data_IF_624238108335
#
_entry.id   IF_624238108335
#
_cell.length_a   1.000
_cell.length_b   1.000
_cell.length_c   1.000
_cell.angle_alpha   90.00
_cell.angle_beta   90.00
_cell.angle_gamma   90.00
#
_symmetry.space_group_name_H-M   'P 1'
#
loop_
_entity.id
_entity.type
_entity.pdbx_description
1 polymer ?
#
# COMPACT_ATOMS: atom_id res chain seq x y z
N UNK A 1 19.95 -3.11 1.13
CA UNK A 1 20.74 -3.38 2.09
C UNK A 1 20.56 -2.73 3.83
N UNK A 2 19.94 -3.96 4.51
CA UNK A 2 20.09 -3.09 6.37
C UNK A 2 21.29 -2.71 6.60
N UNK A 3 21.44 -1.15 6.33
CA UNK A 3 22.54 -0.61 7.05
C UNK A 3 22.53 -0.48 8.45
N UNK A 4 22.88 -1.83 9.01
CA UNK A 4 23.32 -1.96 10.68
C UNK A 4 23.54 -0.89 11.25
N UNK A 5 24.84 -0.18 10.52
CA UNK A 5 25.59 1.20 11.04
C UNK A 5 24.96 2.29 10.28
N UNK A 6 24.67 3.32 12.05
CA UNK A 6 24.26 4.56 11.52
C UNK A 6 25.89 5.16 10.76
N UNK A 7 25.24 5.72 9.50
CA UNK A 7 26.42 6.91 8.73
C UNK A 7 26.95 8.00 9.29
N UNK A 8 26.30 8.71 10.37
CA UNK A 8 26.46 9.86 10.95
C UNK A 8 27.21 9.44 12.53
N UNK A 9 26.76 8.12 13.31
CA UNK A 9 27.92 8.11 14.28
C UNK A 9 28.44 6.71 14.25
N UNK A 10 28.28 5.83 13.53
CA UNK A 10 28.97 4.43 13.56
C UNK A 10 28.40 3.64 14.46
N UNK A 11 26.88 3.85 14.97
CA UNK A 11 26.43 3.04 16.14
C UNK A 11 25.68 1.46 15.57
N UNK A 12 26.35 0.14 15.65
CA UNK A 12 25.58 -0.70 14.92
C UNK A 12 24.28 -1.32 15.60
N UNK A 13 23.58 -0.08 16.15
CA UNK A 13 21.76 -0.69 16.05
C UNK A 13 20.87 0.63 16.13
N UNK A 14 20.36 1.01 15.14
CA UNK A 14 19.19 1.65 14.78
C UNK A 14 18.09 0.86 16.27
N UNK A 15 17.77 1.98 16.93
CA UNK A 15 16.94 1.66 18.04
C UNK A 15 15.59 2.24 17.69
N UNK A 16 14.83 1.06 16.95
CA UNK A 16 13.47 1.01 16.77
C UNK A 16 12.61 2.63 18.22
N UNK A 17 12.29 3.44 17.43
CA UNK A 17 11.87 4.90 18.21
C UNK A 17 10.70 4.79 18.94
N UNK A 18 10.01 3.71 19.17
CA UNK A 18 8.79 3.50 19.66
C UNK A 18 9.64 2.72 21.07
N UNK A 19 10.74 2.04 21.02
CA UNK A 19 11.60 1.64 22.12
C UNK A 19 12.09 2.76 23.45
N UNK A 20 12.17 3.66 22.26
CA UNK A 20 12.58 5.50 23.29
C UNK A 20 11.47 6.05 23.39
N UNK A 21 10.73 5.94 23.03
CA UNK A 21 9.07 6.77 24.23
C UNK A 21 8.47 5.94 24.94
N UNK A 22 8.20 4.62 24.70
CA UNK A 22 8.59 3.88 25.81
C UNK A 22 9.05 3.64 26.72
N UNK A 23 10.17 3.93 26.68
CA UNK A 23 11.22 3.82 28.00
C UNK A 23 11.27 5.82 28.63
N UNK A 24 11.13 6.82 28.13
CA UNK A 24 10.72 7.48 28.47
C UNK A 24 9.60 7.86 29.48
N UNK A 25 8.59 7.20 28.77
CA UNK A 25 7.26 6.86 29.59
C UNK A 25 7.71 6.53 31.16
N UNK A 26 7.84 5.03 30.89
CA UNK A 26 8.32 3.89 32.00
C UNK A 26 9.11 4.88 32.98
N UNK A 27 9.84 5.77 32.69
CA UNK A 27 11.09 6.16 33.28
C UNK A 27 10.43 7.66 34.26
N UNK A 28 9.57 8.16 33.55
CA UNK A 28 8.36 8.86 34.10
C UNK A 28 7.43 8.44 35.32
N UNK A 29 6.70 7.08 34.97
CA UNK A 29 5.98 6.52 35.68
C UNK A 29 6.96 5.92 37.25
N UNK A 30 8.16 5.43 36.59
CA UNK A 30 8.70 5.03 37.99
C UNK A 30 9.23 6.89 39.20
N UNK A 31 9.21 7.78 38.56
CA UNK A 31 9.36 9.11 39.47
C UNK A 31 8.30 9.19 40.05
N UNK A 32 6.89 9.28 39.12
CA UNK A 32 6.27 9.53 40.00
C UNK A 32 5.75 8.61 40.78
N UNK A 33 5.93 7.31 40.96
CA UNK A 33 5.97 6.09 42.27
C UNK A 33 6.99 6.51 43.35
N UNK A 34 7.97 7.16 43.01
CA UNK A 34 9.42 7.23 43.82
C UNK A 34 8.87 8.41 45.04
N UNK A 35 8.18 9.42 43.90
CA UNK A 35 7.71 10.80 44.68
C UNK A 35 6.50 10.32 45.19
N UNK A 36 5.27 9.48 45.06
CA UNK A 36 4.49 9.25 45.97
C UNK A 36 4.14 8.24 47.40
N UNK A 37 5.51 7.29 46.96
CA UNK A 37 6.32 6.63 48.47
C UNK A 37 6.47 7.81 49.06
N UNK A 38 7.86 9.13 48.55
CA UNK A 38 8.56 9.75 49.50
C UNK A 38 7.59 10.63 50.26
N UNK A 39 6.23 10.97 49.40
CA UNK A 39 5.29 11.46 50.24
C UNK A 39 4.54 10.52 51.52
N UNK A 40 4.18 9.79 51.34
CA UNK A 40 4.08 8.56 52.06
C UNK A 40 4.86 8.21 53.56
N UNK A 41 6.37 8.02 53.11
CA UNK A 41 7.36 8.33 54.45
C UNK A 41 7.75 9.41 55.21
N UNK A 42 6.91 10.63 54.25
CA UNK A 42 7.07 11.92 55.18
C UNK A 42 5.83 12.04 55.72
N UNK A 43 4.79 11.80 55.43
CA UNK A 43 3.41 11.53 56.44
C UNK A 43 3.33 10.77 57.79
N UNK A 44 4.29 9.89 57.23
CA UNK A 44 4.41 8.42 58.72
C UNK A 44 5.44 9.05 59.30
N UNK A 45 6.50 10.12 59.07
CA UNK A 45 7.63 10.01 59.56
C UNK A 45 6.71 11.91 61.05
N UNK A 46 6.02 12.32 60.26
CA UNK A 46 5.36 13.67 61.19
C UNK A 46 3.93 13.20 61.70
N UNK A 47 3.77 11.73 61.84
CA UNK A 47 2.50 11.45 62.67
C UNK A 47 3.10 11.33 64.01
N UNK A 48 2.45 11.76 65.25
CA UNK A 48 2.09 11.78 66.58
C UNK A 48 1.69 10.34 67.32
N UNK A 49 0.68 10.25 66.30
CA UNK A 49 0.51 8.87 66.93
C UNK A 49 0.35 7.50 66.60
N UNK A 50 0.07 6.19 66.79
CA UNK A 50 0.26 4.88 66.30
C UNK A 50 -1.15 4.76 65.28
N UNK A 51 -1.91 5.72 65.90
CA UNK A 51 -2.94 5.51 64.75
C UNK A 51 -2.94 6.46 63.72
N UNK A 52 -2.55 7.66 63.53
CA UNK A 52 -2.58 8.43 62.29
C UNK A 52 -1.46 7.67 61.22
N UNK A 53 -0.32 7.14 62.30
CA UNK A 53 0.81 6.66 61.72
C UNK A 53 0.27 5.17 60.68
N UNK A 54 -0.81 4.08 61.11
CA UNK A 54 -1.76 3.25 59.99
C UNK A 54 -2.34 3.58 59.21
N UNK A 55 -2.72 5.12 59.71
CA UNK A 55 -3.84 5.37 58.15
C UNK A 55 -3.37 6.16 57.38
N UNK A 56 -1.93 7.24 57.61
CA UNK A 56 -0.87 7.33 56.99
C UNK A 56 -0.10 6.22 55.67
N UNK A 57 0.20 5.37 56.36
CA UNK A 57 0.66 3.68 55.83
C UNK A 57 -0.72 2.58 54.96
N UNK A 58 -1.44 3.08 55.43
CA UNK A 58 -2.91 2.33 54.22
C UNK A 58 -3.22 3.53 53.29
N UNK A 59 -3.10 4.85 53.39
CA UNK A 59 -3.32 5.61 53.08
C UNK A 59 -2.24 5.36 51.30
N UNK A 60 -1.22 5.88 51.64
CA UNK A 60 -0.16 5.76 51.17
C UNK A 60 -0.12 4.34 49.99
N UNK A 61 -0.32 3.33 50.87
CA UNK A 61 -0.23 1.92 50.41
C UNK A 61 -1.38 1.72 49.04
N UNK A 62 -2.36 2.67 49.35
CA UNK A 62 -3.53 2.37 48.25
C UNK A 62 -3.94 3.22 47.21
N UNK A 63 -3.01 4.84 47.54
CA UNK A 63 -2.29 5.43 46.74
C UNK A 63 -1.13 4.75 45.58
N UNK A 64 -0.25 4.09 45.73
CA UNK A 64 0.57 3.57 45.25
C UNK A 64 -0.27 2.29 44.11
N UNK A 65 -1.15 1.56 44.96
CA UNK A 65 -1.82 0.67 44.08
C UNK A 65 -2.54 1.31 43.27
N UNK A 66 -3.36 2.42 43.14
CA UNK A 66 -4.08 2.87 42.28
C UNK A 66 -3.26 3.79 41.17
N UNK A 67 -2.48 4.30 41.38
CA UNK A 67 -1.58 4.71 40.44
C UNK A 67 -0.83 4.03 39.63
N UNK A 68 -0.15 2.22 40.31
CA UNK A 68 -0.22 1.74 39.96
C UNK A 68 -1.25 1.16 38.65
N UNK A 69 -2.05 0.82 38.61
CA UNK A 69 -3.22 0.42 37.92
C UNK A 69 -3.96 1.40 36.78
N UNK A 70 -3.83 2.78 37.02
CA UNK A 70 -3.84 3.58 36.49
C UNK A 70 -3.19 3.92 35.41
N UNK A 71 -1.37 3.73 36.01
CA UNK A 71 -0.54 4.13 34.62
C UNK A 71 -0.38 2.96 34.01
N UNK A 72 -0.50 1.42 34.28
CA UNK A 72 -0.74 0.13 33.80
C UNK A 72 -1.53 0.05 32.16
N UNK A 73 -2.59 0.87 32.99
CA UNK A 73 -4.09 1.24 31.83
C UNK A 73 -3.38 2.11 30.32
N UNK A 74 -2.82 3.09 31.20
CA UNK A 74 -2.42 4.55 30.28
C UNK A 74 -1.32 4.21 30.06
N UNK A 75 -0.12 3.10 29.82
CA UNK A 75 1.19 2.98 29.37
C UNK A 75 1.20 3.14 27.75
N UNK A 76 0.07 2.46 27.13
CA UNK A 76 -0.17 2.44 25.62
C UNK A 76 -0.36 3.74 25.27
N UNK A 77 -1.30 4.29 25.95
CA UNK A 77 -1.31 5.65 25.28
C UNK A 77 -0.74 6.70 25.47
N UNK A 78 0.09 6.89 26.86
CA UNK A 78 1.15 7.67 27.16
C UNK A 78 1.99 7.07 26.05
N UNK A 79 2.85 6.58 25.88
CA UNK A 79 3.86 6.06 24.49
C UNK A 79 3.59 5.87 23.57
N UNK A 80 2.30 6.23 22.82
CA UNK A 80 1.51 6.45 21.27
C UNK A 80 1.79 8.18 21.69
N UNK A 81 1.76 9.41 22.49
CA UNK A 81 1.22 10.64 23.00
C UNK A 81 2.75 10.96 22.36
N UNK A 82 3.60 10.46 23.67
CA UNK A 82 4.87 10.64 23.46
C UNK A 82 5.88 10.36 22.46
N UNK A 83 5.41 9.32 21.64
CA UNK A 83 5.98 8.96 20.30
C UNK A 83 5.30 9.98 19.08
N UNK A 84 4.14 10.28 19.27
CA UNK A 84 3.66 11.72 18.54
C UNK A 84 4.59 13.10 18.56
N UNK A 85 4.85 13.54 19.90
CA UNK A 85 5.47 14.63 20.28
C UNK A 85 6.87 14.23 19.95
N UNK A 86 7.64 13.19 19.81
CA UNK A 86 8.92 12.78 19.69
C UNK A 86 9.08 13.24 17.84
N UNK A 87 7.58 12.88 16.76
CA UNK A 87 7.60 12.95 15.87
C UNK A 87 7.66 14.07 15.52
N UNK A 88 6.41 15.21 16.15
CA UNK A 88 6.56 16.23 15.56
C UNK A 88 7.64 17.18 15.78
N UNK A 89 8.65 17.13 16.89
CA UNK A 89 9.93 17.66 17.71
C UNK A 89 11.15 17.57 16.08
N UNK A 90 10.59 15.99 15.65
CA UNK A 90 11.98 15.64 14.71
C UNK A 90 11.67 15.58 13.24
N UNK A 91 10.33 16.37 12.75
CA UNK A 91 9.99 16.47 11.84
C UNK A 91 10.59 17.00 10.67
N UNK A 92 11.27 18.12 11.05
CA UNK A 92 12.20 19.19 10.18
C UNK A 92 13.47 17.89 9.66
N UNK A 93 13.80 17.56 10.87
CA UNK A 93 15.25 16.68 10.86
C UNK A 93 14.36 15.31 10.08
N UNK A 94 13.47 14.92 9.90
CA UNK A 94 12.88 13.88 9.12
C UNK A 94 12.85 13.88 7.67
N UNK A 95 12.53 15.42 7.51
CA UNK A 95 11.69 15.51 6.06
C UNK A 95 13.41 15.97 5.42
N UNK A 96 14.42 16.05 6.47
CA UNK A 96 15.88 16.12 5.51
C UNK A 96 16.56 15.05 5.46
N UNK A 97 16.07 14.11 6.18
CA UNK A 97 16.57 12.82 6.21
C UNK A 97 16.60 11.77 4.78
N UNK A 98 15.24 11.69 4.81
CA UNK A 98 14.16 11.67 4.02
C UNK A 98 14.43 12.37 2.11
N UNK A 99 15.10 13.36 2.47
CA UNK A 99 15.56 13.90 0.94
C UNK A 99 16.66 13.99 0.57
N UNK A 100 17.69 13.79 2.10
CA UNK A 100 18.90 13.29 1.37
C UNK A 100 18.90 11.75 0.90
N UNK A 101 18.11 11.05 1.31
CA UNK A 101 18.29 9.70 0.64
C UNK A 101 17.56 9.85 -0.68
N UNK A 102 16.44 10.70 -0.93
CA UNK A 102 16.13 11.00 -2.17
C UNK A 102 16.93 11.16 -2.91
N UNK A 103 18.20 12.31 -2.43
CA UNK A 103 19.20 12.85 -3.40
C UNK A 103 20.23 11.97 -4.09
N UNK A 104 20.70 11.06 -2.59
CA UNK A 104 21.39 10.00 -2.59
C UNK A 104 20.90 8.53 -3.79
N UNK A 105 19.32 8.55 -3.62
CA UNK A 105 19.13 7.55 -4.85
C UNK A 105 19.26 8.37 -6.44
N UNK A 106 19.03 9.46 -6.44
CA UNK A 106 19.34 10.13 -7.76
C UNK A 106 20.71 10.31 -8.17
N UNK A 107 21.33 10.27 -7.21
CA UNK A 107 22.79 10.56 -7.88
C UNK A 107 23.73 9.05 -8.40
N UNK A 108 22.75 8.31 -8.08
CA UNK A 108 22.89 6.95 -8.82
C UNK A 108 22.08 6.71 -10.64
N UNK A 109 21.34 7.69 -10.72
CA UNK A 109 20.29 7.88 -11.91
C UNK A 109 21.14 7.00 -13.22
N UNK A 110 22.26 8.14 -13.35
CA UNK A 110 23.16 7.53 -14.94
C UNK A 110 23.99 6.23 -14.64
N UNK A 111 24.19 5.94 -13.42
CA UNK A 111 25.48 4.93 -13.28
C UNK A 111 24.57 3.58 -13.04
N UNK A 112 23.72 3.58 -12.29
CA UNK A 112 22.89 2.01 -11.90
C UNK A 112 21.41 2.59 -12.02
N UNK A 113 20.51 2.44 -13.17
CA UNK A 113 19.10 2.36 -13.04
C UNK A 113 18.67 1.55 -12.29
N UNK A 114 18.92 0.49 -11.73
CA UNK A 114 18.45 -0.53 -11.59
C UNK A 114 18.58 -0.31 -9.59
N UNK A 115 19.95 -0.08 -9.28
CA UNK A 115 19.41 0.80 -8.12
C UNK A 115 18.94 1.66 -7.52
N UNK A 116 18.73 2.65 -8.63
CA UNK A 116 18.14 4.12 -8.19
C UNK A 116 16.75 3.26 -8.17
N UNK A 117 15.97 2.39 -9.23
CA UNK A 117 14.67 2.22 -9.15
C UNK A 117 14.22 1.76 -7.63
N UNK A 118 15.04 0.11 -7.17
CA UNK A 118 15.25 -0.34 -5.79
C UNK A 118 15.18 0.76 -4.83
N UNK A 119 15.94 1.59 -4.30
CA UNK A 119 15.78 2.80 -3.75
C UNK A 119 14.57 3.98 -3.75
N UNK A 120 14.35 4.17 -4.78
CA UNK A 120 13.29 5.26 -4.89
C UNK A 120 11.82 3.88 -4.21
N UNK A 121 11.58 2.66 -4.59
CA UNK A 121 10.90 1.87 -3.85
C UNK A 121 10.99 1.75 -2.39
N UNK A 122 11.92 1.52 -2.08
CA UNK A 122 11.97 1.80 -0.49
C UNK A 122 11.55 3.04 -0.07
N UNK A 123 12.08 4.38 -0.76
CA UNK A 123 11.23 5.50 -0.01
C UNK A 123 9.80 5.45 -0.41
N UNK A 124 9.26 5.34 -1.44
CA UNK A 124 8.01 5.56 -1.69
C UNK A 124 7.07 5.47 -0.64
N UNK A 125 6.76 4.82 0.54
CA UNK A 125 5.63 4.50 1.28
C UNK A 125 6.05 5.20 2.58
N UNK A 126 7.46 6.32 2.81
CA UNK A 126 7.62 7.20 3.26
C UNK A 126 6.79 8.78 2.65
N UNK A 127 6.87 8.65 1.51
CA UNK A 127 6.65 9.77 0.34
C UNK A 127 5.81 9.88 -0.35
N UNK A 128 4.20 10.05 0.14
CA UNK A 128 3.17 10.40 -0.72
C UNK A 128 2.78 11.05 -1.87
N UNK A 129 3.89 11.26 -2.66
CA UNK A 129 3.75 12.36 -3.56
C UNK A 129 4.00 11.39 -4.83
N UNK A 130 3.29 11.79 -6.15
CA UNK A 130 3.43 11.45 -7.20
C UNK A 130 4.96 11.44 -8.06
N UNK A 131 5.64 12.58 -7.96
CA UNK A 131 6.87 12.90 -8.26
C UNK A 131 7.19 11.60 -8.15
N UNK A 132 7.60 10.79 -6.77
CA UNK A 132 8.43 9.46 -7.14
C UNK A 132 8.18 8.08 -7.82
N UNK A 133 6.90 8.30 -7.74
CA UNK A 133 5.90 7.34 -9.00
C UNK A 133 6.44 7.77 -10.12
N UNK A 134 6.28 9.21 -10.67
CA UNK A 134 6.78 9.24 -12.05
C UNK A 134 7.78 9.00 -12.33
N UNK A 135 9.24 8.82 -11.36
CA UNK A 135 10.47 8.88 -11.52
C UNK A 135 10.80 6.83 -11.43
N UNK A 136 10.18 6.51 -10.86
CA UNK A 136 10.05 5.05 -11.06
C UNK A 136 9.69 4.35 -12.41
N UNK A 137 8.21 5.41 -12.74
CA UNK A 137 7.50 4.92 -13.90
C UNK A 137 8.50 5.12 -15.18
N UNK A 138 9.61 6.38 -14.89
CA UNK A 138 10.40 6.86 -15.96
C UNK A 138 11.55 5.69 -16.28
N UNK A 139 11.98 5.32 -15.19
CA UNK A 139 13.09 4.27 -15.31
C UNK A 139 12.54 2.89 -15.21
N UNK A 140 11.84 2.60 -14.96
CA UNK A 140 10.70 1.55 -15.38
C UNK A 140 10.81 0.90 -17.19
N UNK A 141 10.75 2.64 -17.70
CA UNK A 141 10.42 2.41 -19.25
C UNK A 141 11.89 1.69 -19.87
N UNK A 142 12.92 2.04 -19.14
CA UNK A 142 14.48 2.02 -19.66
C UNK A 142 14.83 0.32 -19.63
N UNK A 143 14.21 -0.51 -19.02
CA UNK A 143 14.09 -1.58 -18.52
C UNK A 143 13.37 -2.62 -19.35
N UNK A 144 14.03 -3.76 -19.70
CA UNK A 144 13.40 -4.59 -20.52
C UNK A 144 12.20 -5.54 -19.79
N UNK A 145 11.08 -5.37 -19.70
CA UNK A 145 9.90 -5.53 -18.50
C UNK A 145 9.95 -7.40 -19.04
N UNK A 146 9.96 -7.97 -17.79
CA UNK A 146 9.48 -9.66 -17.60
C UNK A 146 8.93 -9.85 -16.61
N UNK A 147 8.24 -11.32 -16.60
CA UNK A 147 7.36 -11.77 -15.57
C UNK A 147 7.92 -12.65 -14.44
N UNK A 148 8.58 -12.38 -14.65
CA UNK A 148 9.80 -12.97 -13.45
C UNK A 148 10.67 -12.02 -11.90
N UNK A 149 10.23 -10.67 -12.73
CA UNK A 149 10.84 -9.52 -11.82
C UNK A 149 9.75 -8.97 -11.23
N UNK A 150 10.32 -8.25 -9.96
CA UNK A 150 9.56 -7.65 -8.72
C UNK A 150 8.22 -6.68 -9.19
N UNK A 151 7.53 -6.76 -10.26
CA UNK A 151 6.67 -5.76 -10.69
C UNK A 151 5.75 -5.48 -10.19
N UNK A 152 5.25 -4.11 -10.01
CA UNK A 152 4.03 -3.83 -8.97
C UNK A 152 3.46 -2.80 -9.62
N UNK A 153 1.78 -2.40 -9.99
CA UNK A 153 1.34 -1.49 -10.29
C UNK A 153 0.27 -0.64 -9.66
N UNK A 154 -0.63 -1.21 -8.69
CA UNK A 154 -1.52 -0.51 -7.15
C UNK A 154 -0.27 0.43 -6.93
N UNK A 155 0.85 0.14 -6.51
CA UNK A 155 1.71 1.48 -5.56
C UNK A 155 1.87 2.58 -6.51
N UNK A 156 2.22 2.43 -7.66
CA UNK A 156 2.64 3.45 -8.73
C UNK A 156 1.36 3.94 -9.74
N UNK A 157 0.61 4.10 -9.35
CA UNK A 157 -1.08 4.33 -9.83
C UNK A 157 -0.66 5.89 -9.36
N UNK A 158 -1.33 6.99 -10.09
CA UNK A 158 -0.81 7.85 -10.50
C UNK A 158 -1.89 8.98 -9.84
N UNK A 159 -1.95 10.27 -9.42
CA UNK A 159 -3.67 10.85 -8.79
C UNK A 159 -4.40 11.12 -9.79
N UNK A 160 -3.21 12.09 -11.00
CA UNK A 160 -3.37 12.66 -12.06
C UNK A 160 -3.17 11.43 -13.95
N UNK A 161 -3.61 11.82 -14.19
CA UNK A 161 -3.31 11.03 -15.60
C UNK A 161 -1.51 11.65 -16.24
N UNK A 162 -0.95 10.82 -16.61
CA UNK A 162 0.00 10.25 -17.05
C UNK A 162 0.44 9.41 -17.89
N UNK A 163 1.26 10.03 -19.55
CA UNK A 163 1.38 8.55 -20.44
C UNK A 163 2.20 7.73 -20.28
N UNK A 164 2.92 7.74 -19.23
CA UNK A 164 4.64 6.66 -18.92
C UNK A 164 3.66 5.54 -18.18
N UNK A 165 2.60 5.89 -16.96
CA UNK A 165 1.95 5.11 -16.46
C UNK A 165 1.02 4.47 -17.27
N UNK A 166 0.39 5.03 -18.15
CA UNK A 166 -0.42 4.75 -19.31
C UNK A 166 -0.15 3.06 -20.04
N UNK A 167 1.45 3.51 -20.64
CA UNK A 167 2.46 2.63 -21.39
C UNK A 167 2.48 1.35 -20.77
N UNK A 168 2.66 1.53 -19.04
CA UNK A 168 3.21 0.86 -18.21
C UNK A 168 2.24 0.12 -17.92
N UNK A 169 0.60 0.60 -18.19
CA UNK A 169 -0.05 -0.66 -17.52
C UNK A 169 -0.04 -1.31 -18.92
N UNK A 170 -0.25 -0.82 -20.11
CA UNK A 170 -0.23 -1.77 -21.34
C UNK A 170 1.03 -2.73 -21.55
N UNK A 171 1.92 -2.54 -21.04
CA UNK A 171 2.88 -3.30 -20.69
C UNK A 171 2.56 -4.91 -19.78
N UNK A 172 2.38 -4.18 -18.70
CA UNK A 172 1.82 -4.95 -17.42
C UNK A 172 0.20 -6.28 -18.19
N UNK A 173 -0.34 -5.01 -18.39
CA UNK A 173 -1.38 -6.11 -19.72
C UNK A 173 -0.96 -7.49 -20.58
N UNK A 174 0.43 -7.27 -21.21
CA UNK A 174 0.85 -8.16 -21.35
C UNK A 174 1.46 -9.46 -20.81
N UNK A 175 2.08 -8.91 -19.59
CA UNK A 175 3.52 -9.62 -19.12
C UNK A 175 2.66 -9.93 -17.86
N UNK A 176 1.95 -9.29 -17.05
CA UNK A 176 1.81 -10.16 -15.87
C UNK A 176 0.43 -9.30 -15.28
N UNK A 177 -0.80 -9.53 -16.08
CA UNK A 177 -2.10 -9.29 -16.07
C UNK A 177 -3.01 -9.55 -14.47
N UNK A 178 -2.07 -10.30 -13.48
CA UNK A 178 -2.84 -9.93 -12.56
C UNK A 178 -2.64 -9.21 -11.18
N UNK A 179 -1.51 -8.34 -11.58
CA UNK A 179 -1.49 -6.65 -11.37
C UNK A 179 -2.72 -5.61 -11.62
N UNK A 180 -3.19 -5.93 -12.43
CA UNK A 180 -4.57 -5.24 -12.82
C UNK A 180 -5.69 -5.51 -11.87
N UNK A 181 -6.01 -4.32 -11.07
CA UNK A 181 -6.87 -4.93 -10.11
C UNK A 181 -7.91 -3.80 -10.35
N UNK A 182 -8.94 -3.57 -8.97
CA UNK A 182 -10.17 -2.54 -9.11
C UNK A 182 -9.49 -1.20 -9.44
N UNK A 183 -8.41 -0.79 -8.62
CA UNK A 183 -8.03 0.62 -8.85
C UNK A 183 -7.34 0.85 -10.06
N UNK A 184 -6.25 0.12 -10.87
CA UNK A 184 -6.26 -0.17 -11.84
C UNK A 184 -7.38 0.26 -13.13
N UNK A 185 -8.23 -0.40 -12.87
CA UNK A 185 -9.29 -0.51 -13.58
C UNK A 185 -9.50 0.58 -13.66
N UNK A 186 -10.31 1.36 -12.37
CA UNK A 186 -10.87 3.07 -12.32
C UNK A 186 -9.92 3.74 -12.80
N UNK A 187 -8.95 3.98 -12.59
CA UNK A 187 -7.91 4.44 -13.06
C UNK A 187 -7.62 4.91 -15.06
N UNK A 188 -7.82 3.39 -15.50
CA UNK A 188 -7.93 3.72 -16.82
C UNK A 188 -9.16 4.24 -17.63
N UNK A 189 -10.61 3.70 -16.64
CA UNK A 189 -11.61 3.92 -17.16
C UNK A 189 -11.69 5.33 -16.69
N UNK A 190 -11.49 5.98 -15.61
CA UNK A 190 -11.14 7.91 -15.67
C UNK A 190 -11.00 8.66 -16.65
N UNK A 191 -9.24 7.56 -17.06
CA UNK A 191 -8.76 8.80 -18.44
C UNK A 191 -9.19 7.56 -19.03
N UNK A 192 -9.56 7.09 -20.13
CA UNK A 192 -10.39 6.59 -21.03
C UNK A 192 -10.02 7.46 -22.15
N UNK A 193 -10.52 8.81 -22.12
CA UNK A 193 -10.16 9.51 -23.53
C UNK A 193 -9.01 9.75 -23.55
N UNK A 194 -7.99 10.20 -22.21
CA UNK A 194 -6.35 10.23 -22.91
C UNK A 194 -5.80 9.42 -23.28
N UNK A 195 -6.03 8.23 -22.64
CA UNK A 195 -5.37 7.06 -22.84
C UNK A 195 -5.91 6.72 -24.11
N UNK A 196 -7.05 6.99 -24.97
CA UNK A 196 -6.80 6.70 -26.61
C UNK A 196 -6.87 7.57 -27.44
N UNK A 197 -6.18 8.73 -26.78
CA UNK A 197 -5.27 9.69 -27.49
C UNK A 197 -4.02 9.42 -27.71
N UNK A 198 -3.53 8.58 -26.97
CA UNK A 198 -2.17 7.62 -27.37
C UNK A 198 -2.05 6.94 -28.72
N UNK A 199 -1.17 6.75 -29.24
CA UNK A 199 -0.83 5.58 -30.45
C UNK A 199 -0.52 4.23 -30.34
N UNK A 200 -0.93 3.69 -29.00
CA UNK A 200 -1.01 2.58 -28.74
C UNK A 200 -2.34 2.67 -28.00
N UNK A 201 -3.07 3.56 -27.68
CA UNK A 201 -4.33 3.55 -26.55
C UNK A 201 -5.06 2.48 -26.47
N UNK A 202 -5.34 2.01 -27.76
CA UNK A 202 -6.60 0.89 -28.08
C UNK A 202 -6.32 -0.24 -27.60
N UNK A 203 -4.85 -0.18 -27.38
CA UNK A 203 -3.94 -1.82 -28.01
C UNK A 203 -4.06 -1.88 -25.74
N UNK A 204 -3.52 -0.68 -25.42
CA UNK A 204 -3.67 -0.62 -23.80
C UNK A 204 -4.86 -1.03 -23.35
N UNK A 205 -5.73 -0.42 -23.72
CA UNK A 205 -7.16 -0.30 -23.16
C UNK A 205 -8.10 -2.06 -23.91
N UNK A 206 -7.75 -2.61 -25.00
CA UNK A 206 -8.05 -3.80 -25.16
C UNK A 206 -7.02 -5.30 -24.19
N UNK A 207 -5.74 -4.62 -24.05
CA UNK A 207 -5.42 -5.12 -22.95
C UNK A 207 -5.46 -5.16 -21.43
N UNK A 208 -6.21 -4.45 -20.98
CA UNK A 208 -6.80 -4.35 -19.24
C UNK A 208 -8.48 -5.02 -19.67
N UNK A 209 -8.98 -4.54 -20.90
CA UNK A 209 -10.12 -5.03 -20.78
C UNK A 209 -10.17 -6.91 -20.86
N UNK A 210 -8.90 -7.09 -21.58
CA UNK A 210 -8.51 -8.85 -21.70
C UNK A 210 -7.82 -9.44 -20.18
N UNK A 211 -7.51 -8.51 -19.65
CA UNK A 211 -6.86 -8.70 -18.33
C UNK A 211 -7.85 -8.64 -16.85
N UNK A 212 -9.08 -8.13 -17.38
CA UNK A 212 -10.35 -8.14 -16.21
C UNK A 212 -11.31 -9.55 -16.42
N UNK A 213 -10.86 -10.06 -17.93
CA UNK A 213 -11.86 -11.39 -18.49
C UNK A 213 -11.37 -12.73 -17.60
N UNK A 214 -9.83 -12.50 -17.19
CA UNK A 214 -9.60 -13.12 -16.10
C UNK A 214 -10.40 -14.05 -15.19
N UNK A 215 -11.37 -13.06 -14.49
CA UNK A 215 -12.23 -13.08 -13.03
C UNK A 215 -13.62 -12.43 -13.53
N UNK A 216 -14.87 -13.20 -13.14
CA UNK A 216 -15.83 -13.03 -13.66
C UNK A 216 -16.31 -11.89 -12.42
N UNK A 217 -16.29 -11.49 -11.23
CA UNK A 217 -15.93 -10.31 -10.69
C UNK A 217 -15.72 -9.31 -11.25
N UNK A 218 -14.65 -8.99 -11.95
CA UNK A 218 -14.58 -7.75 -12.72
C UNK A 218 -14.75 -7.50 -14.13
N UNK A 219 -15.49 -8.62 -14.81
CA UNK A 219 -16.08 -8.97 -15.97
C UNK A 219 -17.80 -8.13 -15.91
N UNK A 220 -18.08 -8.46 -14.63
CA UNK A 220 -19.29 -7.43 -13.83
C UNK A 220 -19.14 -6.39 -13.37
N UNK A 221 -18.12 -6.03 -12.81
CA UNK A 221 -17.64 -4.57 -12.02
C UNK A 221 -17.53 -3.67 -13.35
N UNK A 222 -17.08 -4.22 -14.41
CA UNK A 222 -16.26 -3.25 -15.74
C UNK A 222 -17.23 -3.81 -16.95
N UNK A 223 -18.68 -3.73 -16.83
CA UNK A 223 -18.95 -4.02 -18.10
C UNK A 223 -18.97 -3.39 -19.18
N UNK A 224 -18.68 -2.13 -19.29
CA UNK A 224 -18.79 -1.16 -20.31
C UNK A 224 -17.38 -0.89 -20.66
N UNK A 225 -16.02 -1.38 -19.78
CA UNK A 225 -14.96 -1.43 -20.58
C UNK A 225 -14.94 -2.29 -21.53
N UNK A 226 -15.03 -3.56 -20.91
CA UNK A 226 -15.65 -5.26 -21.56
C UNK A 226 -15.86 -5.26 -23.12
N UNK A 227 -17.34 -4.35 -22.83
CA UNK A 227 -18.25 -4.17 -24.27
C UNK A 227 -17.63 -3.22 -25.41
N UNK A 228 -16.67 -2.26 -24.70
CA UNK A 228 -15.93 -1.65 -25.92
C UNK A 228 -14.95 -2.36 -26.30
N UNK A 229 -14.45 -2.82 -25.91
CA UNK A 229 -13.22 -3.41 -26.55
C UNK A 229 -12.72 -4.45 -26.55
N UNK A 230 -13.96 -5.24 -26.39
CA UNK A 230 -13.86 -7.20 -27.05
C UNK A 230 -14.13 -7.49 -28.09
N UNK A 231 -14.17 -6.35 -29.24
CA UNK A 231 -13.70 -7.29 -30.55
C UNK A 231 -12.31 -7.10 -30.80
N UNK A 232 -11.40 -6.41 -29.49
CA UNK A 232 -9.75 -6.74 -29.85
C UNK A 232 -9.46 -7.62 -29.30
N UNK A 233 -10.27 -8.49 -28.06
CA UNK A 233 -9.77 -9.55 -27.42
C UNK A 233 -9.21 -10.36 -28.61
N UNK A 234 -7.40 -11.05 -28.05
CA UNK A 234 -7.13 -11.73 -28.75
C UNK A 234 -8.06 -13.55 -28.67
N UNK A 235 -8.28 -14.04 -29.53
CA UNK A 235 -9.78 -15.63 -30.03
C UNK A 235 -9.13 -16.24 -28.39
N UNK A 236 -8.33 -16.31 -27.42
CA UNK A 236 -8.55 -17.13 -26.43
C UNK A 236 -9.16 -16.69 -25.01
N UNK A 237 -9.14 -15.04 -25.22
CA UNK A 237 -9.66 -14.09 -24.17
C UNK A 237 -11.20 -13.87 -24.51
N UNK A 238 -11.87 -14.08 -25.68
CA UNK A 238 -12.79 -14.03 -26.20
C UNK A 238 -13.43 -15.09 -25.74
N UNK A 239 -12.85 -16.12 -25.93
CA UNK A 239 -13.57 -17.91 -25.77
C UNK A 239 -13.76 -17.84 -24.17
N UNK A 240 -12.96 -17.52 -23.20
CA UNK A 240 -13.17 -17.29 -21.81
C UNK A 240 -14.30 -16.61 -21.51
N UNK A 241 -14.33 -15.25 -22.16
CA UNK A 241 -15.47 -14.44 -22.04
C UNK A 241 -16.49 -15.52 -22.07
N UNK A 242 -16.80 -15.74 -23.38
CA UNK A 242 -18.08 -16.69 -23.84
C UNK A 242 -18.35 -17.84 -23.06
N UNK A 243 -17.52 -18.80 -23.01
CA UNK A 243 -17.66 -19.79 -22.09
C UNK A 243 -18.35 -19.15 -20.43
N UNK A 244 -17.64 -18.07 -19.72
CA UNK A 244 -18.11 -17.62 -18.62
C UNK A 244 -19.73 -17.15 -18.89
N UNK A 245 -19.78 -16.44 -19.32
CA UNK A 245 -21.53 -16.03 -19.78
C UNK A 245 -22.67 -17.44 -20.07
N UNK A 246 -21.67 -18.20 -20.79
CA UNK A 246 -22.77 -19.51 -21.04
C UNK A 246 -22.89 -19.96 -19.68
N UNK A 247 -21.96 -20.05 -18.56
CA UNK A 247 -21.90 -20.61 -17.82
C UNK A 247 -22.91 -19.96 -16.66
N UNK A 248 -23.06 -18.71 -16.70
CA UNK A 248 -23.52 -18.59 -15.85
C UNK A 248 -24.74 -17.06 -16.20
N UNK A 249 -25.72 -18.26 -17.11
CA UNK A 249 -26.99 -17.38 -17.99
C UNK A 249 -27.27 -15.97 -17.25
N UNK A 250 -27.27 -16.35 -15.77
CA UNK A 250 -28.45 -15.65 -14.64
C UNK A 250 -27.88 -14.28 -14.06
N UNK A 251 -26.30 -14.43 -14.52
CA UNK A 251 -26.20 -13.00 -14.15
C UNK A 251 -26.26 -12.14 -15.09
N UNK A 252 -25.89 -11.09 -14.11
CA UNK A 252 -26.53 -9.39 -14.89
C UNK A 252 -25.11 -8.77 -15.85
N UNK A 253 -25.43 -9.40 -17.35
CA UNK A 253 -24.12 -9.29 -17.79
C UNK A 253 -24.26 -7.70 -18.66
N UNK A 254 -24.74 -6.97 -18.33
CA UNK A 254 -25.34 -6.08 -19.45
C UNK A 254 -25.53 -6.25 -20.87
N UNK A 255 -24.78 -5.28 -21.44
CA UNK A 255 -24.93 -5.74 -23.08
C UNK A 255 -23.64 -6.32 -23.48
N UNK A 256 -22.91 -6.90 -22.84
CA UNK A 256 -21.87 -7.57 -22.65
C UNK A 256 -22.15 -9.22 -23.56
N UNK A 257 -23.14 -9.64 -23.13
CA UNK A 257 -23.38 -10.93 -23.42
C UNK A 257 -23.82 -10.63 -25.38
N UNK A 258 -24.39 -9.73 -25.52
CA UNK A 258 -25.12 -9.73 -26.65
C UNK A 258 -24.13 -9.28 -27.89
N UNK A 259 -22.98 -8.65 -27.23
CA UNK A 259 -21.60 -8.12 -28.03
C UNK A 259 -20.91 -8.90 -28.15
N UNK A 260 -20.40 -9.97 -27.26
CA UNK A 260 -19.57 -10.97 -27.11
C UNK A 260 -20.27 -12.15 -28.49
N UNK A 261 -21.68 -12.09 -28.12
CA UNK A 261 -22.55 -13.27 -28.74
C UNK A 261 -22.49 -12.62 -30.63
N UNK A 262 -22.44 -11.37 -30.91
CA UNK A 262 -22.43 -10.61 -31.77
C UNK A 262 -20.86 -11.33 -32.84
N UNK A 263 -19.68 -10.76 -32.08
CA UNK A 263 -18.38 -10.87 -32.45
C UNK A 263 -18.03 -12.16 -32.72
N UNK A 264 -18.79 -13.93 -31.63
CA UNK A 264 -18.70 -15.03 -32.00
C UNK A 264 -19.30 -15.00 -33.26
N UNK A 265 -20.83 -14.46 -34.08
CA UNK A 265 -21.69 -15.11 -35.14
C UNK A 265 -20.22 -14.39 -35.96
N UNK A 266 -20.29 -13.20 -35.85
CA UNK A 266 -19.22 -12.15 -37.06
C UNK A 266 -18.04 -12.93 -37.61
N UNK A 267 -17.33 -13.49 -36.48
CA UNK A 267 -16.01 -13.55 -36.82
C UNK A 267 -15.74 -15.17 -36.38
N UNK A 268 -16.29 -16.17 -36.00
CA UNK A 268 -16.05 -17.38 -35.62
C UNK A 268 -17.49 -18.56 -35.09
N UNK A 269 -18.25 -18.53 -35.76
CA UNK A 269 -19.66 -19.15 -36.20
C UNK A 269 -19.09 -20.51 -36.53
N UNK A 270 -17.89 -20.26 -37.58
CA UNK A 270 -17.83 -22.25 -37.66
C UNK A 270 -16.52 -22.17 -36.75
N UNK A 271 -15.87 -21.77 -35.51
CA UNK A 271 -14.79 -22.40 -35.26
C UNK A 271 -15.25 -23.19 -33.74
N UNK A 272 -14.98 -24.66 -33.86
CA UNK A 272 -15.22 -25.47 -33.11
C UNK A 272 -14.89 -25.05 -31.82
N UNK A 273 -13.91 -24.24 -31.32
CA UNK A 273 -13.75 -23.90 -29.98
C UNK A 273 -14.82 -23.35 -29.04
N UNK A 274 -15.39 -22.64 -30.09
CA UNK A 274 -16.99 -21.94 -29.77
C UNK A 274 -17.97 -22.66 -29.40
N UNK A 275 -18.35 -23.55 -30.26
CA UNK A 275 -19.36 -24.78 -30.32
C UNK A 275 -19.02 -25.49 -29.33
N UNK A 276 -18.00 -26.07 -29.01
CA UNK A 276 -18.05 -27.28 -28.46
C UNK A 276 -18.04 -26.64 -26.74
N UNK A 277 -18.62 -25.39 -26.49
CA UNK A 277 -18.48 -24.55 -25.50
C UNK A 277 -19.55 -25.38 -24.39
N UNK A 278 -20.46 -25.97 -25.39
CA UNK A 278 -21.94 -26.88 -24.78
C UNK A 278 -21.62 -28.05 -23.59
N UNK A 279 -20.32 -28.08 -23.36
CA UNK A 279 -20.01 -29.65 -23.30
C UNK A 279 -19.22 -29.90 -21.88
N UNK A 280 -18.51 -28.57 -21.17
CA UNK A 280 -17.46 -29.03 -20.33
C UNK A 280 -17.66 -28.36 -19.16
N UNK A 281 -18.78 -28.77 -18.31
CA UNK A 281 -18.89 -28.40 -16.70
C UNK A 281 -17.70 -28.71 -15.99
#
# INVERSE_FOLDING_TARGET
MEEEVCPVCGKASLRPIERQAAARVRRSMHTKRLLALLLGLIGILLSDSFGQMALCAAASILLIGLLWFVQRKAMSSEASRELGQLLQREQEQLAQDIFRDWEHAFSHWDDDKQLTYELLRELRPLIRNDTIRLQQLALLHYFSLRKDMGLELEPLLLQQYDPLLADYIGEIAKIKRDLIKDRAFQYVIHYEPEILGLNSGQDILAGVAGAAVRMKRYVLAYPGLIRRYAHRLPKERLLRLHRMIRQHPHEKWDRVADEVNRIVHENYEWDPDFQDSDGRG
#
